data_IF_627837111471
#
_entry.id   IF_627837111471
#
_cell.length_a   1.000
_cell.length_b   1.000
_cell.length_c   1.000
_cell.angle_alpha   90.00
_cell.angle_beta   90.00
_cell.angle_gamma   90.00
#
_symmetry.space_group_name_H-M   'P 1'
#
loop_
_entity.id
_entity.type
_entity.pdbx_description
1 polymer ?
#
# COMPACT_ATOMS: atom_id res chain seq x y z
N UNK A 1 12.91 38.40 67.20
CA UNK A 1 12.84 38.42 66.04
C UNK A 1 13.04 37.20 65.47
N UNK A 2 11.42 36.06 64.61
CA UNK A 2 11.34 36.81 63.62
C UNK A 2 11.96 36.32 62.32
N UNK A 3 12.14 34.89 62.36
CA UNK A 3 11.20 34.29 60.63
C UNK A 3 12.18 33.91 60.03
N UNK A 4 12.60 32.91 59.03
CA UNK A 4 11.26 31.92 58.79
C UNK A 4 11.76 30.68 58.37
N UNK A 5 11.41 29.50 58.77
CA UNK A 5 11.72 27.93 58.28
C UNK A 5 11.17 28.11 56.65
N UNK A 6 11.68 28.61 55.50
CA UNK A 6 11.02 27.86 54.38
C UNK A 6 10.97 26.36 54.12
N UNK A 7 9.56 26.33 54.67
CA UNK A 7 8.78 24.82 54.14
C UNK A 7 8.89 24.63 52.78
N UNK A 8 9.46 23.71 52.16
CA UNK A 8 9.62 23.60 50.68
C UNK A 8 8.37 22.73 50.83
N UNK A 9 7.09 23.58 50.14
CA UNK A 9 6.02 22.93 49.89
C UNK A 9 5.79 22.06 48.65
N UNK A 10 5.28 20.82 48.91
CA UNK A 10 5.60 19.77 47.87
C UNK A 10 4.83 19.99 46.35
N UNK A 11 3.95 20.63 46.65
CA UNK A 11 2.97 21.16 45.26
C UNK A 11 3.85 22.16 43.74
N UNK A 12 5.23 22.57 44.55
CA UNK A 12 5.56 22.98 43.82
C UNK A 12 6.82 22.59 42.99
N UNK A 13 7.47 21.18 43.72
CA UNK A 13 8.04 19.93 42.62
C UNK A 13 7.15 19.36 41.74
N UNK A 14 5.98 19.01 42.23
CA UNK A 14 4.55 18.28 41.37
C UNK A 14 4.63 19.41 39.97
N UNK A 15 4.68 20.48 40.40
CA UNK A 15 4.18 21.71 38.96
C UNK A 15 5.41 21.81 37.86
N UNK A 16 6.56 21.81 38.64
CA UNK A 16 7.84 21.74 38.15
C UNK A 16 8.43 20.40 36.83
N UNK A 17 7.11 19.04 37.37
CA UNK A 17 7.69 17.70 37.12
C UNK A 17 6.74 18.22 35.19
N UNK A 18 5.77 18.94 35.99
CA UNK A 18 4.41 18.53 34.51
C UNK A 18 5.34 19.61 33.58
N UNK A 19 5.54 20.25 33.78
CA UNK A 19 6.51 21.48 32.81
C UNK A 19 7.54 20.69 32.29
N UNK A 20 8.42 19.91 32.84
CA UNK A 20 9.18 19.07 32.53
C UNK A 20 8.89 17.94 31.60
N UNK A 21 7.59 17.47 31.80
CA UNK A 21 6.89 16.41 30.96
C UNK A 21 6.38 16.91 29.85
N UNK A 22 5.86 18.01 29.98
CA UNK A 22 5.62 18.52 28.41
C UNK A 22 6.78 18.72 27.50
N UNK A 23 7.30 19.51 27.85
CA UNK A 23 8.88 20.03 27.01
C UNK A 23 9.24 18.54 26.71
N UNK A 24 9.69 17.76 27.24
CA UNK A 24 9.84 16.33 27.40
C UNK A 24 9.14 16.14 26.05
N UNK A 25 8.34 15.56 26.16
CA UNK A 25 6.76 15.67 25.55
C UNK A 25 6.88 16.00 23.84
N UNK A 26 7.19 17.39 23.53
CA UNK A 26 7.44 18.15 22.91
C UNK A 26 8.43 17.89 22.38
N UNK A 27 9.72 18.19 22.89
CA UNK A 27 11.26 17.57 22.58
C UNK A 27 11.32 16.17 21.76
N UNK A 28 10.72 15.15 21.87
CA UNK A 28 10.48 13.96 21.25
C UNK A 28 9.21 13.88 20.11
N UNK A 29 8.58 15.04 20.19
CA UNK A 29 7.83 15.13 19.28
C UNK A 29 8.03 15.36 17.67
N UNK A 30 9.26 15.97 17.90
CA UNK A 30 9.13 16.72 16.89
C UNK A 30 10.74 16.07 15.82
N UNK A 31 11.60 15.02 16.55
CA UNK A 31 12.37 14.34 15.84
C UNK A 31 12.24 13.65 14.36
N UNK A 32 10.73 13.66 13.65
CA UNK A 32 10.41 13.11 12.94
C UNK A 32 10.20 14.21 11.63
N UNK A 33 10.80 15.25 11.81
CA UNK A 33 10.96 16.48 11.29
C UNK A 33 12.35 17.15 10.43
N UNK A 34 13.46 16.21 10.44
CA UNK A 34 14.13 16.55 9.73
C UNK A 34 14.44 16.85 8.46
N UNK A 35 15.33 17.65 7.83
CA UNK A 35 15.10 17.83 5.97
C UNK A 35 16.16 17.02 5.78
N UNK A 36 14.96 16.75 4.54
CA UNK A 36 15.22 15.95 3.12
C UNK A 36 16.57 14.87 3.63
N UNK A 37 16.26 13.86 4.50
CA UNK A 37 17.32 12.52 4.35
C UNK A 37 16.72 11.43 4.98
N UNK A 38 15.59 10.44 4.56
CA UNK A 38 14.76 9.76 4.70
C UNK A 38 14.78 9.06 3.58
N UNK A 39 15.81 8.27 3.89
CA UNK A 39 16.32 6.96 3.23
C UNK A 39 14.48 5.63 3.66
N UNK A 40 14.43 5.26 2.02
CA UNK A 40 12.84 4.35 2.30
C UNK A 40 12.94 3.44 3.53
N UNK A 41 11.77 3.65 4.16
CA UNK A 41 11.62 2.83 5.06
C UNK A 41 11.76 1.13 4.52
N UNK A 42 12.19 0.13 4.67
CA UNK A 42 12.08 -1.64 4.82
C UNK A 42 10.90 -1.76 3.82
N UNK A 43 9.69 -1.56 4.13
CA UNK A 43 9.08 -2.17 3.46
C UNK A 43 8.79 -1.28 2.19
N UNK A 44 9.19 0.04 2.05
CA UNK A 44 8.81 0.77 1.04
C UNK A 44 10.12 0.22 -0.01
N UNK A 45 11.29 -0.03 0.18
CA UNK A 45 12.43 -0.58 -0.89
C UNK A 45 11.74 -2.28 -0.78
N UNK A 46 11.33 -2.73 0.10
CA UNK A 46 11.35 -4.48 -0.04
C UNK A 46 9.66 -4.54 -1.31
N UNK A 47 8.60 -3.30 -1.23
CA UNK A 47 7.75 -3.17 -2.15
C UNK A 47 8.48 -3.13 -3.64
N UNK A 48 8.79 -2.18 -3.39
CA UNK A 48 9.81 -1.50 -5.26
C UNK A 48 10.65 -2.71 -5.83
N UNK A 49 11.44 -3.42 -4.80
CA UNK A 49 12.39 -4.62 -5.38
C UNK A 49 11.56 -5.64 -5.85
N UNK A 50 10.65 -6.07 -4.80
CA UNK A 50 10.12 -7.28 -4.86
C UNK A 50 8.86 -7.13 -6.58
N UNK A 51 8.24 -6.26 -6.56
CA UNK A 51 7.22 -5.88 -7.78
C UNK A 51 7.97 -5.58 -9.29
N UNK A 52 9.16 -4.77 -8.68
CA UNK A 52 10.05 -4.08 -9.86
C UNK A 52 10.75 -5.34 -10.20
N UNK A 53 11.08 -5.84 -9.33
CA UNK A 53 12.31 -7.30 -9.93
C UNK A 53 11.43 -8.38 -10.79
N UNK A 54 10.16 -8.83 -9.79
CA UNK A 54 9.38 -9.76 -10.60
C UNK A 54 8.77 -9.32 -11.82
N UNK A 55 8.48 -8.23 -12.39
CA UNK A 55 8.48 -7.69 -13.94
C UNK A 55 9.82 -7.26 -14.67
N UNK A 56 10.85 -6.95 -13.60
CA UNK A 56 12.36 -7.35 -14.88
C UNK A 56 12.56 -8.29 -15.24
N UNK A 57 12.46 -9.47 -14.20
CA UNK A 57 12.70 -10.96 -14.66
C UNK A 57 11.80 -11.54 -15.48
N UNK A 58 10.63 -11.47 -15.61
CA UNK A 58 9.66 -11.58 -16.65
C UNK A 58 10.38 -11.08 -17.97
N UNK A 59 10.24 -9.69 -18.31
CA UNK A 59 10.88 -9.11 -19.08
C UNK A 59 12.15 -9.59 -19.85
N UNK A 60 13.16 -9.93 -18.96
CA UNK A 60 14.30 -10.15 -19.07
C UNK A 60 14.21 -12.12 -19.78
N UNK A 61 13.29 -12.31 -18.72
CA UNK A 61 13.36 -13.91 -19.50
C UNK A 61 12.45 -14.26 -21.12
N UNK A 62 11.54 -13.22 -21.62
CA UNK A 62 10.70 -13.20 -22.56
C UNK A 62 12.16 -12.34 -23.85
N UNK A 63 12.76 -11.38 -23.15
CA UNK A 63 13.70 -10.83 -24.35
C UNK A 63 14.95 -11.51 -24.73
N UNK A 64 15.33 -12.35 -23.53
CA UNK A 64 16.81 -13.28 -23.88
C UNK A 64 15.78 -14.23 -24.21
N UNK A 65 14.95 -14.28 -24.93
CA UNK A 65 14.19 -15.71 -26.13
C UNK A 65 14.16 -16.91 -25.17
N UNK A 66 14.66 -16.91 -23.83
CA UNK A 66 14.93 -18.03 -22.86
C UNK A 66 13.34 -18.83 -22.62
N UNK A 67 12.13 -17.96 -22.67
CA UNK A 67 10.36 -18.01 -22.22
C UNK A 67 9.91 -17.17 -23.52
N UNK A 68 9.04 -18.37 -24.00
CA UNK A 68 8.30 -17.83 -25.26
C UNK A 68 6.50 -17.90 -24.47
N UNK A 69 6.14 -16.83 -24.60
CA UNK A 69 4.62 -16.42 -24.15
C UNK A 69 3.62 -17.51 -24.63
N UNK A 70 3.18 -18.93 -23.81
CA UNK A 70 1.91 -18.97 -25.06
C UNK A 70 0.67 -18.32 -25.49
N UNK A 71 0.23 -18.97 -26.70
CA UNK A 71 -1.02 -17.69 -26.88
C UNK A 71 -2.04 -17.51 -25.85
N UNK A 72 -2.36 -18.52 -25.27
CA UNK A 72 -3.30 -19.20 -24.48
C UNK A 72 -2.77 -18.92 -22.70
N UNK A 73 -1.57 -18.28 -22.46
CA UNK A 73 -1.09 -17.83 -21.53
C UNK A 73 -1.87 -16.52 -21.10
N UNK A 74 -2.41 -15.39 -21.53
CA UNK A 74 -2.82 -14.30 -21.02
C UNK A 74 -4.39 -14.85 -20.53
N UNK A 75 -5.30 -15.60 -20.90
CA UNK A 75 -6.20 -16.26 -20.76
C UNK A 75 -6.45 -16.91 -19.10
N UNK A 76 -5.73 -17.60 -19.05
CA UNK A 76 -5.09 -18.67 -17.96
C UNK A 76 -4.56 -17.81 -16.84
N UNK A 77 -4.01 -16.26 -17.16
CA UNK A 77 -3.65 -15.91 -16.22
C UNK A 77 -4.47 -14.90 -15.66
N UNK A 78 -5.60 -14.41 -16.47
CA UNK A 78 -6.81 -13.50 -16.00
C UNK A 78 -8.10 -14.82 -15.49
N UNK A 79 -7.79 -15.95 -16.22
CA UNK A 79 -8.50 -16.70 -14.88
C UNK A 79 -8.22 -16.96 -13.34
N UNK A 80 -6.74 -16.74 -13.31
CA UNK A 80 -6.36 -16.99 -12.04
C UNK A 80 -6.61 -16.29 -11.05
N UNK A 81 -5.83 -14.79 -11.41
CA UNK A 81 -6.35 -13.43 -11.10
C UNK A 81 -8.05 -13.74 -10.53
N UNK A 82 -9.00 -13.78 -11.53
CA UNK A 82 -10.10 -13.83 -11.34
C UNK A 82 -10.72 -14.89 -10.24
N UNK A 83 -10.45 -15.91 -10.09
CA UNK A 83 -10.34 -17.00 -8.84
C UNK A 83 -9.88 -16.78 -7.66
N UNK A 84 -8.49 -16.11 -8.11
CA UNK A 84 -8.01 -15.38 -6.69
C UNK A 84 -9.06 -14.28 -6.24
N UNK A 85 -9.25 -13.66 -7.07
CA UNK A 85 -10.31 -12.28 -6.71
C UNK A 85 -11.22 -12.84 -6.29
N UNK A 86 -12.33 -13.59 -6.53
CA UNK A 86 -13.36 -15.10 -6.25
C UNK A 86 -13.02 -14.74 -4.73
N UNK A 87 -11.84 -15.65 -4.04
CA UNK A 87 -11.66 -15.96 -3.18
C UNK A 87 -11.54 -14.79 -1.91
N UNK A 88 -11.13 -14.13 -2.66
CA UNK A 88 -10.30 -13.28 -1.26
C UNK A 88 -11.64 -12.20 -1.25
N UNK A 89 -12.52 -11.77 -2.27
CA UNK A 89 -13.95 -11.26 -2.16
C UNK A 89 -15.04 -11.70 -1.26
N UNK A 90 -14.94 -13.28 -1.46
CA UNK A 90 -15.35 -13.92 -0.35
C UNK A 90 -14.83 -14.05 1.00
N UNK A 91 -13.63 -13.61 1.25
CA UNK A 91 -12.76 -13.64 2.36
C UNK A 91 -12.99 -12.17 3.22
N UNK A 92 -13.34 -11.35 2.51
CA UNK A 92 -13.54 -9.99 2.86
C UNK A 92 -15.01 -9.78 3.24
N UNK A 93 -15.94 -10.39 2.62
CA UNK A 93 -17.26 -10.34 3.53
C UNK A 93 -17.57 -11.23 4.62
N UNK A 94 -16.44 -12.15 4.28
CA UNK A 94 -16.81 -13.36 5.91
C UNK A 94 -16.04 -11.81 7.07
N UNK A 95 -15.09 -11.50 6.97
CA UNK A 95 -14.39 -10.91 7.60
C UNK A 95 -14.06 -9.22 8.00
N UNK A 96 -14.91 -8.96 7.08
CA UNK A 96 -14.79 -7.33 6.66
C UNK A 96 -13.98 -6.30 6.67
N UNK A 97 -13.21 -7.32 5.87
CA UNK A 97 -11.87 -6.52 4.95
C UNK A 97 -11.80 -5.93 3.54
N UNK A 98 -10.87 -5.34 3.23
CA UNK A 98 -11.15 -5.37 2.32
C UNK A 98 -10.04 -5.44 1.15
N UNK A 99 -9.45 -5.87 0.91
CA UNK A 99 -8.52 -6.47 0.30
C UNK A 99 -9.04 -6.78 -1.31
N UNK A 100 -8.23 -6.23 -2.77
CA UNK A 100 -8.09 -5.86 -3.99
C UNK A 100 -9.29 -4.76 -3.89
N UNK A 101 -9.58 -3.64 -3.29
CA UNK A 101 -10.81 -2.90 -3.28
C UNK A 101 -12.11 -3.65 -4.15
N UNK A 102 -12.63 -4.48 -3.62
CA UNK A 102 -13.57 -4.99 -4.08
C UNK A 102 -14.90 -5.18 -3.72
N UNK A 103 -14.58 -4.51 -2.08
CA UNK A 103 -15.73 -4.12 -1.22
C UNK A 103 -16.20 -3.15 -1.00
N UNK A 104 -15.10 -1.93 -1.17
CA UNK A 104 -15.14 -0.81 -1.13
C UNK A 104 -13.96 0.26 -2.39
N UNK A 105 -14.25 1.33 -2.50
CA UNK A 105 -13.33 1.96 -2.77
C UNK A 105 -12.12 2.29 -1.89
N UNK A 106 -10.86 2.94 -2.52
CA UNK A 106 -9.65 3.61 -1.60
C UNK A 106 -10.47 4.97 -1.57
N UNK A 107 -10.30 5.61 -0.33
CA UNK A 107 -10.09 7.27 0.14
C UNK A 107 -9.83 7.61 -0.99
N UNK A 108 -8.44 7.60 -1.28
CA UNK A 108 -7.68 8.38 -2.24
C UNK A 108 -7.94 8.14 -3.82
N UNK A 109 -8.05 9.00 -4.83
CA UNK A 109 -8.86 9.56 -6.12
C UNK A 109 -8.04 8.19 -7.13
N UNK A 110 -8.80 7.37 -7.36
CA UNK A 110 -8.16 6.23 -8.11
C UNK A 110 -9.35 6.81 -9.27
N UNK A 111 -8.72 5.44 -10.45
CA UNK A 111 -9.32 5.43 -11.53
C UNK A 111 -10.78 4.76 -11.37
N UNK A 112 -10.66 3.85 -10.35
CA UNK A 112 -12.05 3.40 -9.98
C UNK A 112 -13.46 4.42 -9.48
N UNK A 113 -13.21 5.26 -9.51
CA UNK A 113 -14.05 6.41 -8.95
C UNK A 113 -14.93 6.90 -10.48
N UNK A 114 -14.25 6.64 -11.82
CA UNK A 114 -14.80 6.69 -12.90
C UNK A 114 -15.71 5.76 -13.21
N UNK A 115 -15.86 4.39 -12.35
CA UNK A 115 -16.71 3.41 -12.83
C UNK A 115 -17.53 3.47 -12.18
N UNK A 116 -18.12 3.77 -11.54
CA UNK A 116 -19.46 4.30 -11.23
C UNK A 116 -19.74 3.41 -9.56
N UNK A 117 -20.92 3.31 -9.01
CA UNK A 117 -21.40 3.45 -7.33
C UNK A 117 -20.50 1.56 -7.58
N UNK A 118 -20.39 1.15 -6.11
CA UNK A 118 -19.92 -0.65 -5.63
C UNK A 118 -22.20 -1.07 -6.10
N UNK A 119 -22.20 -2.03 -6.66
CA UNK A 119 -20.98 -3.15 -7.09
C UNK A 119 -20.61 -3.26 -8.79
N UNK A 120 -21.44 -2.09 -9.16
CA UNK A 120 -20.68 -1.86 -10.76
C UNK A 120 -19.59 -1.63 -11.03
N UNK A 121 -19.14 -1.28 -10.63
CA UNK A 121 -17.28 -0.66 -10.74
C UNK A 121 -16.07 -2.00 -10.63
N UNK A 122 -16.96 -3.04 -10.23
CA UNK A 122 -15.92 -4.28 -10.91
C UNK A 122 -16.32 -5.12 -12.25
N UNK A 123 -17.23 -4.68 -12.55
CA UNK A 123 -17.29 -4.80 -13.86
C UNK A 123 -16.20 -4.26 -14.77
N UNK A 124 -16.41 -2.94 -15.13
CA UNK A 124 -15.43 -1.96 -15.94
C UNK A 124 -14.34 -2.32 -15.78
N UNK A 125 -13.93 -2.64 -14.18
CA UNK A 125 -12.11 -2.74 -13.75
C UNK A 125 -11.85 -4.25 -14.36
N UNK A 126 -12.79 -5.38 -13.78
CA UNK A 126 -12.33 -6.28 -14.56
C UNK A 126 -12.29 -6.16 -16.77
N UNK A 127 -12.83 -5.20 -16.98
CA UNK A 127 -12.69 -4.98 -18.32
C UNK A 127 -11.30 -4.21 -18.56
N UNK A 128 -10.95 -3.51 -18.11
CA UNK A 128 -9.93 -2.80 -18.00
C UNK A 128 -8.91 -4.47 -17.74
N UNK A 129 -9.12 -4.92 -16.52
CA UNK A 129 -7.75 -5.91 -16.44
C UNK A 129 -7.41 -6.91 -18.15
N UNK A 130 -9.04 -7.58 -18.56
CA UNK A 130 -8.77 -7.94 -19.71
C UNK A 130 -7.79 -7.61 -20.77
N UNK A 131 -8.71 -5.78 -20.95
CA UNK A 131 -8.02 -5.13 -21.83
C UNK A 131 -6.45 -5.15 -21.94
N UNK A 132 -5.89 -4.96 -20.77
CA UNK A 132 -4.67 -4.78 -20.31
C UNK A 132 -3.72 -6.49 -20.74
N UNK A 133 -4.22 -7.57 -20.75
CA UNK A 133 -3.96 -8.54 -20.53
C UNK A 133 -3.79 -9.16 -22.29
N UNK A 134 -4.61 -8.07 -23.11
CA UNK A 134 -4.66 -8.47 -24.09
C UNK A 134 -3.89 -7.89 -25.03
N UNK A 135 -3.48 -6.46 -24.42
CA UNK A 135 -2.18 -5.57 -25.22
C UNK A 135 -1.33 -6.24 -24.55
N UNK A 136 -0.88 -6.65 -23.61
CA UNK A 136 0.13 -7.87 -23.37
C UNK A 136 0.31 -8.66 -24.15
N UNK A 137 -0.72 -9.25 -24.31
CA UNK A 137 -0.54 -10.78 -24.99
C UNK A 137 -0.51 -10.51 -26.40
N UNK A 138 -1.12 -9.55 -27.22
CA UNK A 138 -0.85 -9.33 -28.64
C UNK A 138 0.57 -8.93 -29.69
N UNK A 139 1.41 -8.55 -28.88
CA UNK A 139 2.50 -8.66 -29.50
C UNK A 139 3.01 -9.89 -29.70
N UNK A 140 2.59 -10.69 -28.49
CA UNK A 140 2.91 -12.13 -29.14
C UNK A 140 2.23 -13.14 -29.86
N UNK A 141 0.81 -12.54 -30.33
CA UNK A 141 0.26 -13.39 -31.26
C UNK A 141 0.25 -12.88 -32.74
N UNK A 142 1.16 -12.42 -33.01
CA UNK A 142 1.81 -11.74 -34.41
C UNK A 142 3.12 -13.07 -35.37
N UNK A 143 1.99 -14.07 -35.68
CA UNK A 143 2.86 -14.58 -36.42
C UNK A 143 3.82 -14.13 -37.21
N UNK A 144 5.40 -14.74 -36.94
CA UNK A 144 6.02 -14.20 -38.42
C UNK A 144 5.70 -15.35 -39.60
#
# INVERSE_FOLDING_TARGET
>A
MVDGGGSLHPAALVRGAGVLLERWGRRHGDAHAGPVGSCPAYPTIYFFCAHGGAIACSLYLIWSRQVRPRPHSPWFAFGALAAFAAFTGLFNVVYHTNYMYLCEKPDAASILDYFGPWPWYLLPSAGLGILLFLALGWRFRRPR
#
